data_IF_232143173388
#
_entry.id   IF_232143173388
#
_cell.length_a   1.000
_cell.length_b   1.000
_cell.length_c   1.000
_cell.angle_alpha   90.00
_cell.angle_beta   90.00
_cell.angle_gamma   90.00
#
_symmetry.space_group_name_H-M   'P 1'
#
loop_
_entity.id
_entity.type
_entity.pdbx_description
1 polymer ?
#
# COMPACT_ATOMS: atom_id res chain seq x y z
N UNK A 1 -7.36 -4.93 1.29
CA UNK A 1 -6.33 -5.45 0.29
C UNK A 1 -5.89 -4.91 -0.84
N UNK A 2 -4.52 -4.68 -1.14
CA UNK A 2 -4.48 -3.76 -2.48
C UNK A 2 -3.06 -4.54 -2.87
N UNK A 3 -2.94 -4.62 -4.79
CA UNK A 3 -1.68 -4.86 -5.45
C UNK A 3 -0.55 -3.82 -5.46
N UNK A 4 0.38 -4.27 -5.33
CA UNK A 4 2.01 -3.46 -5.57
C UNK A 4 3.09 -4.72 -5.79
N UNK A 5 3.50 -4.83 -7.41
CA UNK A 5 4.49 -5.00 -8.28
C UNK A 5 3.89 -6.91 -7.77
N UNK A 6 2.77 -6.92 -8.36
CA UNK A 6 2.32 -8.15 -8.27
C UNK A 6 2.36 -9.28 -6.45
N UNK A 7 2.55 -8.24 -5.73
CA UNK A 7 2.41 -8.80 -4.00
C UNK A 7 0.99 -8.24 -3.90
N UNK A 8 0.82 -9.55 -2.74
CA UNK A 8 -0.71 -8.42 -2.73
C UNK A 8 -0.54 -8.36 -0.57
N UNK A 9 -1.35 -7.43 -0.08
CA UNK A 9 -0.95 -6.73 0.46
C UNK A 9 -2.15 -6.25 1.76
N UNK A 10 -2.41 -6.57 2.81
CA UNK A 10 -3.72 -6.50 3.78
C UNK A 10 -2.98 -5.27 4.25
N UNK A 11 -3.49 -3.72 4.26
CA UNK A 11 -3.24 -2.43 4.47
C UNK A 11 -4.78 -1.87 5.72
N UNK A 12 -5.43 -3.13 6.30
CA UNK A 12 -6.76 -2.99 7.08
C UNK A 12 -6.14 -2.39 8.28
N UNK A 13 -5.16 -2.76 9.23
CA UNK A 13 -4.45 -2.29 10.25
C UNK A 13 -3.85 -0.79 10.06
N UNK A 14 -3.33 -0.68 8.82
CA UNK A 14 -2.06 0.60 8.62
C UNK A 14 -3.16 1.84 8.20
N UNK A 15 -4.71 1.76 8.43
CA UNK A 15 -5.68 3.12 7.98
C UNK A 15 -5.35 4.06 8.22
N UNK A 16 -5.03 4.23 9.79
CA UNK A 16 -4.96 5.36 10.29
C UNK A 16 -3.35 6.01 10.41
N UNK A 17 -2.57 4.91 10.18
CA UNK A 17 -0.93 5.06 10.55
C UNK A 17 -0.15 5.59 9.16
N UNK A 18 -1.04 5.30 8.11
CA UNK A 18 -0.56 5.93 6.75
C UNK A 18 -0.33 7.56 6.90
N UNK A 19 0.71 7.98 6.92
CA UNK A 19 1.26 9.40 6.23
C UNK A 19 0.19 10.06 5.27
N UNK A 20 0.16 9.84 4.15
CA UNK A 20 -0.80 9.87 3.13
C UNK A 20 -2.31 10.58 3.28
N UNK A 21 -2.80 9.95 4.78
CA UNK A 21 -3.96 10.00 5.47
C UNK A 21 -4.79 8.60 4.77
N UNK A 22 -6.08 8.27 5.50
CA UNK A 22 -6.59 7.20 5.22
C UNK A 22 -7.50 7.28 3.61
N UNK A 23 -7.86 7.94 3.57
CA UNK A 23 -8.70 8.49 2.52
C UNK A 23 -7.82 7.87 0.98
N UNK A 24 -6.57 8.53 1.02
CA UNK A 24 -6.10 7.62 -0.35
C UNK A 24 -5.94 6.62 -0.53
N UNK A 25 -5.62 5.69 0.91
CA UNK A 25 -5.99 4.38 1.36
C UNK A 25 -7.08 3.55 0.28
N UNK A 26 -8.39 4.39 0.76
CA UNK A 26 -9.29 3.65 0.42
C UNK A 26 -9.58 3.97 -1.05
N UNK A 27 -9.58 4.60 -1.86
CA UNK A 27 -9.96 5.27 -2.98
C UNK A 27 -9.32 3.87 -3.73
N UNK A 28 -8.17 3.41 -3.26
CA UNK A 28 -7.25 2.41 -4.03
C UNK A 28 -6.92 0.86 -3.48
N UNK A 29 -8.31 0.98 -2.08
CA UNK A 29 -8.92 -0.66 -1.59
C UNK A 29 -8.83 -1.77 -2.97
N UNK A 30 -8.77 -2.66 -2.92
CA UNK A 30 -8.91 -3.62 -4.22
C UNK A 30 -8.85 -3.60 -5.25
N UNK A 31 -7.53 -2.57 -5.72
CA UNK A 31 -7.41 -2.12 -6.88
C UNK A 31 -5.50 -2.63 -6.63
N UNK A 32 -4.52 -2.85 -7.81
CA UNK A 32 -3.77 -2.84 -8.19
C UNK A 32 -3.27 -1.30 -8.43
N UNK A 33 -2.87 -0.83 -7.19
CA UNK A 33 -1.69 0.29 -6.52
C UNK A 33 -0.57 0.59 -6.37
N UNK A 34 0.03 -0.20 -7.71
CA UNK A 34 1.13 -0.36 -8.04
C UNK A 34 1.56 1.51 -8.82
N UNK A 35 1.38 2.09 -9.50
CA UNK A 35 1.14 3.30 -10.18
C UNK A 35 1.00 4.26 -9.24
N UNK A 36 0.18 4.23 -8.31
CA UNK A 36 -0.11 5.23 -7.57
C UNK A 36 0.93 5.28 -5.95
N UNK A 37 1.48 4.09 -5.85
CA UNK A 37 2.34 4.15 -4.85
C UNK A 37 3.75 4.71 -5.63
N UNK A 38 3.95 4.19 -6.81
CA UNK A 38 5.40 4.89 -7.63
C UNK A 38 5.13 6.36 -7.61
N UNK A 39 4.33 7.20 -8.28
CA UNK A 39 3.88 8.36 -8.72
C UNK A 39 3.58 9.36 -7.03
N UNK A 40 3.18 8.53 -6.17
CA UNK A 40 3.47 9.46 -4.72
C UNK A 40 4.63 9.83 -4.28
N UNK A 41 5.70 9.34 -4.49
CA UNK A 41 7.18 9.15 -4.26
C UNK A 41 7.42 8.97 -3.10
N UNK A 42 6.74 7.69 -2.78
CA UNK A 42 7.29 6.67 -1.11
C UNK A 42 8.95 6.85 -0.91
N UNK A 43 9.06 6.99 0.05
CA UNK A 43 10.54 7.23 0.69
C UNK A 43 10.76 4.90 0.99
N UNK A 44 12.03 5.24 0.93
CA UNK A 44 12.46 3.53 1.38
C UNK A 44 11.81 3.21 2.63
N UNK A 45 12.09 3.85 4.03
CA UNK A 45 10.84 3.72 4.60
C UNK A 45 9.82 2.84 4.95
N UNK A 46 8.88 3.64 3.93
CA UNK A 46 7.08 3.54 3.62
C UNK A 46 7.35 2.21 2.38
N UNK A 47 8.65 1.80 1.64
CA UNK A 47 9.36 0.46 0.99
C UNK A 47 9.04 -0.50 2.09
N UNK A 48 9.71 -0.71 3.70
CA UNK A 48 10.37 -1.19 4.28
C UNK A 48 8.46 -1.66 5.26
N UNK A 49 8.25 -0.01 5.26
CA UNK A 49 6.37 -0.61 5.90
C UNK A 49 5.49 -1.44 5.26
N UNK A 50 5.35 -1.00 3.66
CA UNK A 50 4.67 -2.11 3.14
C UNK A 50 5.05 -3.46 2.90
N UNK A 51 6.54 -3.58 2.64
CA UNK A 51 7.14 -5.33 2.87
C UNK A 51 6.50 -5.69 3.88
N UNK A 52 6.06 -5.38 5.29
CA UNK A 52 5.95 -5.47 6.67
C UNK A 52 4.45 -5.89 6.74
N UNK A 53 3.39 -5.78 5.53
CA UNK A 53 1.84 -5.87 5.22
C UNK A 53 1.79 -6.96 4.12
N UNK A 54 2.80 -7.57 3.69
CA UNK A 54 2.73 -8.56 2.41
C UNK A 54 1.87 -9.81 3.09
N UNK A 55 1.24 -10.31 2.18
CA UNK A 55 0.35 -11.54 2.74
C UNK A 55 0.53 -12.47 1.73
N UNK A 56 0.66 -12.63 0.52
CA UNK A 56 0.75 -13.26 -0.72
C UNK A 56 1.30 -12.77 -1.91
N UNK A 57 1.32 -13.06 -3.75
CA UNK A 57 1.36 -12.68 -4.04
C UNK A 57 0.52 -13.13 -5.84
N UNK A 58 0.11 -12.48 -6.43
CA UNK A 58 -0.92 -12.71 -7.59
C UNK A 58 -0.34 -13.28 -8.56
#
# INVERSE_FOLDING_TARGET
>A
YLISNHTVYDVSGYLEEHPGRRELLLDVIGTDATDHFVQAGHSDEAQDTLAGLAVGNV
#
